data_IF_346740621798
#
_entry.id   IF_346740621798
#
_cell.length_a   1.000
_cell.length_b   1.000
_cell.length_c   1.000
_cell.angle_alpha   90.00
_cell.angle_beta   90.00
_cell.angle_gamma   90.00
#
_symmetry.space_group_name_H-M   'P 1'
#
loop_
_entity.id
_entity.type
_entity.pdbx_description
1 polymer ?
#
# COMPACT_ATOMS: atom_id res chain seq x y z
N UNK A 1 -14.32 -41.58 33.93
CA UNK A 1 -13.70 -40.89 32.90
C UNK A 1 -14.72 -39.53 32.72
N UNK A 2 -13.54 -38.64 32.49
CA UNK A 2 -13.59 -37.32 32.32
C UNK A 2 -13.37 -37.64 30.42
N UNK A 3 -14.57 -36.88 29.80
CA UNK A 3 -14.52 -36.56 28.39
C UNK A 3 -13.83 -35.45 28.47
N UNK A 4 -12.40 -35.63 27.78
CA UNK A 4 -11.60 -33.94 27.28
C UNK A 4 -12.03 -33.33 26.08
N UNK A 5 -12.81 -31.92 26.60
CA UNK A 5 -13.05 -31.25 25.76
C UNK A 5 -12.26 -30.73 24.33
N UNK A 6 -12.32 -31.16 23.17
CA UNK A 6 -12.00 -30.70 21.91
C UNK A 6 -12.33 -29.19 22.17
N UNK A 7 -11.00 -28.98 21.99
CA UNK A 7 -10.89 -27.44 21.23
C UNK A 7 -11.63 -26.94 19.89
N UNK A 8 -12.45 -26.14 19.97
CA UNK A 8 -12.73 -25.42 18.14
C UNK A 8 -11.45 -25.28 18.14
N UNK A 9 -11.62 -26.27 16.40
CA UNK A 9 -10.52 -26.25 15.26
C UNK A 9 -10.71 -24.42 14.73
N UNK A 10 -9.96 -23.34 15.27
CA UNK A 10 -9.96 -21.95 14.47
C UNK A 10 -9.25 -21.98 13.14
N UNK A 11 -10.10 -22.67 12.74
CA UNK A 11 -9.74 -22.47 10.90
C UNK A 11 -10.29 -21.44 10.04
N UNK A 12 -9.37 -20.14 10.82
CA UNK A 12 -9.41 -19.26 10.30
C UNK A 12 -10.18 -19.13 8.71
N UNK A 13 -11.31 -18.99 8.59
CA UNK A 13 -11.65 -18.86 7.11
C UNK A 13 -10.55 -17.91 6.11
N UNK A 14 -10.52 -18.42 5.37
CA UNK A 14 -9.59 -17.44 3.95
C UNK A 14 -10.50 -16.87 3.37
N UNK A 15 -10.50 -15.86 3.66
CA UNK A 15 -11.83 -14.41 3.43
C UNK A 15 -10.70 -14.96 1.97
N UNK A 16 -11.28 -15.06 0.67
CA UNK A 16 -11.27 -15.37 -0.57
C UNK A 16 -11.12 -13.58 -0.93
N UNK A 17 -10.30 -12.61 -1.54
CA UNK A 17 -10.53 -11.56 -1.98
C UNK A 17 -11.96 -11.78 -2.34
N UNK A 18 -13.13 -11.35 -2.31
CA UNK A 18 -14.21 -10.98 -3.26
C UNK A 18 -13.47 -10.39 -4.52
N UNK A 19 -13.75 -10.56 -5.65
CA UNK A 19 -12.95 -10.34 -7.09
C UNK A 19 -13.62 -9.08 -7.66
N UNK A 20 -12.32 -8.64 -7.51
CA UNK A 20 -12.37 -7.41 -8.20
C UNK A 20 -12.95 -7.11 -9.78
N UNK A 21 -14.17 -6.23 -10.04
CA UNK A 21 -14.90 -5.74 -11.72
C UNK A 21 -14.15 -5.17 -11.94
N UNK A 22 -13.54 -4.11 -11.47
CA UNK A 22 -13.09 -2.83 -12.29
C UNK A 22 -11.31 -2.01 -11.51
N UNK A 23 -10.72 -1.42 -12.71
CA UNK A 23 -9.69 -1.21 -11.96
C UNK A 23 -10.05 -0.24 -10.49
N UNK A 24 -9.28 0.19 -9.76
CA UNK A 24 -9.04 1.34 -8.45
C UNK A 24 -10.70 0.92 -7.92
N UNK A 25 -11.12 -0.20 -8.14
CA UNK A 25 -12.20 -0.54 -6.88
C UNK A 25 -12.00 -1.04 -5.62
N UNK A 26 -11.15 -1.93 -5.12
CA UNK A 26 -10.27 -2.17 -4.06
C UNK A 26 -8.66 -1.69 -4.04
N UNK A 27 -8.28 -0.78 -3.35
CA UNK A 27 -7.09 -0.90 -2.77
C UNK A 27 -6.16 -1.03 -2.03
N UNK A 28 -4.72 -1.49 -1.89
CA UNK A 28 -4.37 -1.59 -0.46
C UNK A 28 -2.88 -0.25 -0.33
N UNK A 29 -3.13 -0.03 0.93
CA UNK A 29 -2.45 1.21 1.29
C UNK A 29 -1.29 0.49 2.60
N UNK A 30 -0.19 1.05 1.97
CA UNK A 30 1.32 0.69 2.93
C UNK A 30 2.13 2.03 3.03
N UNK A 31 2.94 2.20 4.44
CA UNK A 31 4.01 3.28 4.50
C UNK A 31 5.26 2.70 4.21
N UNK A 32 6.19 3.59 3.12
CA UNK A 32 7.25 2.61 3.37
C UNK A 32 8.50 3.88 4.03
N UNK A 33 9.85 3.55 4.81
CA UNK A 33 10.50 4.72 5.89
C UNK A 33 10.68 3.77 6.59
N UNK A 34 11.22 5.05 7.32
CA UNK A 34 11.53 6.30 7.09
C UNK A 34 13.26 6.05 6.06
N UNK A 35 13.08 7.05 5.02
CA UNK A 35 14.09 7.40 4.08
C UNK A 35 14.89 8.49 4.80
N UNK A 36 16.85 8.93 4.05
CA UNK A 36 16.72 10.01 4.24
C UNK A 36 15.67 11.04 4.16
N UNK A 37 15.81 12.26 4.51
CA UNK A 37 15.30 13.67 4.36
C UNK A 37 15.67 14.04 2.53
N UNK A 38 14.60 13.85 1.62
CA UNK A 38 14.82 14.07 0.30
C UNK A 38 14.93 14.85 -0.18
N UNK A 39 15.66 15.86 -1.14
CA UNK A 39 16.11 17.19 -1.41
C UNK A 39 14.59 18.08 -1.54
N UNK A 40 13.01 17.43 -1.76
CA UNK A 40 12.14 18.42 -1.17
C UNK A 40 11.18 18.12 0.34
N UNK A 41 12.26 17.42 1.09
CA UNK A 41 11.75 17.60 2.26
C UNK A 41 10.94 15.86 2.99
N UNK A 42 10.92 14.98 2.32
CA UNK A 42 9.78 14.04 2.99
C UNK A 42 10.77 12.79 3.17
N UNK A 43 10.26 11.69 3.85
CA UNK A 43 11.02 10.61 4.54
C UNK A 43 10.19 9.65 4.12
N UNK A 44 9.02 9.53 3.85
CA UNK A 44 8.03 8.45 3.30
C UNK A 44 7.37 8.39 2.28
N UNK A 45 7.19 7.06 2.10
CA UNK A 45 6.68 7.18 0.42
C UNK A 45 5.03 6.08 1.20
N UNK A 46 4.06 6.99 0.46
CA UNK A 46 2.54 6.21 0.81
C UNK A 46 2.83 5.20 -0.22
N UNK A 47 2.92 3.87 -0.09
CA UNK A 47 2.12 3.13 -1.46
C UNK A 47 0.82 2.35 -1.62
N UNK A 48 0.50 2.97 -2.81
CA UNK A 48 -0.86 2.77 -3.07
C UNK A 48 -1.22 1.49 -4.41
N UNK A 49 -1.57 0.21 -4.53
CA UNK A 49 -1.14 -0.77 -5.15
C UNK A 49 -3.04 -1.13 -5.54
N UNK A 50 -3.87 -0.93 -7.14
CA UNK A 50 -4.78 -0.99 -7.19
C UNK A 50 -4.91 -2.90 -7.15
N UNK A 51 -5.89 -4.01 -6.58
CA UNK A 51 -5.93 -4.59 -6.54
C UNK A 51 -6.19 -5.97 -7.54
N UNK A 52 -6.63 -5.01 -8.73
CA UNK A 52 -7.33 -5.39 -9.93
C UNK A 52 -6.59 -5.93 -10.87
N UNK A 53 -5.33 -4.50 -11.48
CA UNK A 53 -4.64 -4.55 -12.20
C UNK A 53 -3.21 -4.64 -11.64
N UNK A 54 -3.33 -4.57 -10.51
CA UNK A 54 -2.03 -4.48 -9.78
C UNK A 54 -0.82 -2.88 -10.03
N UNK A 55 -1.31 -1.97 -10.52
CA UNK A 55 -0.78 -0.92 -10.90
C UNK A 55 -0.55 -0.47 -9.34
N UNK A 56 0.51 0.08 -9.06
CA UNK A 56 1.07 0.63 -8.13
C UNK A 56 1.84 2.26 -8.08
N UNK A 57 1.06 3.29 -7.25
CA UNK A 57 1.48 4.44 -7.01
C UNK A 57 2.38 4.69 -5.69
N UNK A 58 3.77 5.62 -5.68
CA UNK A 58 4.36 6.02 -4.87
C UNK A 58 4.27 7.41 -4.78
N UNK A 59 3.68 7.52 -3.18
CA UNK A 59 3.67 9.29 -3.70
C UNK A 59 4.58 9.35 -2.52
N UNK A 60 5.63 10.58 -2.26
CA UNK A 60 6.49 10.71 -0.95
C UNK A 60 5.72 11.89 -0.18
N UNK A 61 5.78 11.28 0.83
CA UNK A 61 5.42 12.48 2.03
C UNK A 61 6.37 13.02 3.05
N UNK A 62 6.29 14.26 3.76
CA UNK A 62 6.75 14.73 4.65
C UNK A 62 7.27 13.66 5.94
N UNK A 63 6.11 13.46 6.25
CA UNK A 63 5.39 12.66 7.57
C UNK A 63 4.85 11.60 7.85
N UNK A 64 4.33 11.33 8.69
CA UNK A 64 2.87 10.23 8.44
C UNK A 64 1.45 10.40 9.12
N UNK A 65 1.80 12.08 9.75
CA UNK A 65 0.42 12.56 9.69
C UNK A 65 -0.96 12.19 9.21
N UNK A 66 -2.07 12.24 9.87
CA UNK A 66 -3.41 11.68 9.12
C UNK A 66 -3.75 12.55 7.66
N UNK A 67 -3.59 13.77 8.25
CA UNK A 67 -3.86 14.66 7.30
C UNK A 67 -2.74 14.63 5.39
N UNK A 68 -1.73 14.61 6.27
CA UNK A 68 -1.06 14.27 5.01
C UNK A 68 -1.20 13.26 3.93
N UNK A 69 -1.51 12.10 5.18
CA UNK A 69 -1.92 11.07 4.28
C UNK A 69 -3.23 10.91 3.52
N UNK A 70 -4.20 11.40 4.17
CA UNK A 70 -5.13 12.16 3.38
C UNK A 70 -5.39 12.83 2.32
N UNK A 71 -4.57 13.43 1.87
CA UNK A 71 -4.38 14.48 1.10
C UNK A 71 -3.54 13.88 -0.02
N UNK A 72 -3.11 12.97 0.71
CA UNK A 72 -1.87 12.42 -0.51
C UNK A 72 -2.86 11.66 -1.81
N UNK A 73 -3.70 10.45 -0.58
CA UNK A 73 -4.73 9.72 -1.28
C UNK A 73 -5.94 10.38 -1.93
N UNK A 74 -6.58 11.45 -1.57
CA UNK A 74 -7.44 12.57 -2.21
C UNK A 74 -6.45 13.08 -3.87
N UNK A 75 -5.26 13.41 -3.69
CA UNK A 75 -4.57 13.86 -4.76
C UNK A 75 -4.30 13.17 -5.75
N UNK A 76 -3.72 12.22 -5.42
CA UNK A 76 -2.85 10.90 -6.31
C UNK A 76 -3.68 9.41 -6.49
N UNK A 77 -5.08 9.89 -6.00
CA UNK A 77 -5.81 8.33 -6.41
C UNK A 77 -6.93 8.71 -6.46
N UNK A 78 -7.75 9.45 -5.47
CA UNK A 78 -9.29 9.71 -5.95
C UNK A 78 -9.53 10.60 -7.00
N UNK A 79 -8.48 11.97 -7.42
CA UNK A 79 -8.73 12.38 -8.23
C UNK A 79 -7.97 12.32 -9.47
N UNK A 80 -7.07 11.42 -9.87
CA UNK A 80 -6.69 10.97 -10.75
C UNK A 80 -7.19 9.66 -11.17
N UNK A 81 -8.16 8.99 -10.38
CA UNK A 81 -8.50 7.51 -10.61
C UNK A 81 -9.64 7.49 -10.21
N UNK A 82 -10.35 8.16 -9.86
CA UNK A 82 -11.41 7.63 -9.10
C UNK A 82 -11.98 7.68 -7.65
N UNK A 83 -13.20 7.31 -6.89
CA UNK A 83 -13.18 6.77 -5.51
C UNK A 83 -13.35 5.19 -5.79
N UNK A 84 -12.83 4.72 -4.87
CA UNK A 84 -12.45 3.48 -4.46
C UNK A 84 -13.35 2.88 -3.80
N UNK A 85 -13.96 2.15 -3.88
CA UNK A 85 -14.95 0.69 -2.71
C UNK A 85 -14.49 0.62 -1.43
N UNK A 86 -13.09 -0.18 -1.63
CA UNK A 86 -12.59 -0.51 0.03
C UNK A 86 -11.38 -0.48 -0.38
N UNK A 87 -10.72 -0.22 1.18
CA UNK A 87 -9.48 0.46 1.47
C UNK A 87 -8.51 -0.77 1.90
N UNK A 88 -8.01 -1.46 1.98
CA UNK A 88 -7.12 -2.50 2.53
C UNK A 88 -5.83 -1.44 3.30
N UNK A 89 -5.32 -1.65 4.33
CA UNK A 89 -4.39 -1.29 5.28
C UNK A 89 -3.98 -2.29 6.11
N UNK A 90 -3.11 -2.28 6.99
CA UNK A 90 -2.26 -2.74 8.11
C UNK A 90 -3.03 -2.18 9.62
N UNK A 91 -2.80 -2.50 10.67
CA UNK A 91 -3.35 -1.42 11.96
C UNK A 91 -2.11 -0.02 11.98
N UNK A 92 -1.65 0.13 11.49
CA UNK A 92 -0.61 1.17 11.72
C UNK A 92 -1.71 2.38 12.50
N UNK A 93 -0.99 3.23 13.61
CA UNK A 93 -2.19 3.94 13.97
C UNK A 93 -2.52 5.32 13.67
N UNK A 94 -1.29 5.80 12.53
CA UNK A 94 -1.76 7.10 11.46
C UNK A 94 -2.47 6.78 10.27
N UNK A 95 -2.88 5.56 9.75
CA UNK A 95 -3.41 4.82 8.40
C UNK A 95 -4.75 4.81 9.18
N UNK A 96 -5.17 4.39 10.58
CA UNK A 96 -6.74 4.33 11.28
C UNK A 96 -6.90 5.13 11.47
N UNK A 97 -6.49 6.36 11.59
CA UNK A 97 -6.26 7.80 12.74
C UNK A 97 -7.66 8.55 11.49
N UNK A 98 -7.85 9.73 12.38
CA UNK A 98 -9.34 10.60 11.67
C UNK A 98 -9.58 11.09 10.48
N UNK A 99 -8.54 11.81 9.60
CA UNK A 99 -8.45 12.07 8.48
C UNK A 99 -8.42 11.02 7.58
N UNK A 100 -7.43 10.20 7.56
CA UNK A 100 -7.99 9.05 6.67
C UNK A 100 -9.46 8.54 6.83
N UNK A 101 -9.76 7.93 8.25
CA UNK A 101 -11.25 7.91 8.37
C UNK A 101 -12.41 8.36 7.89
N UNK A 102 -11.96 9.45 7.70
CA UNK A 102 -12.89 10.85 7.12
C UNK A 102 -13.28 10.75 5.79
N UNK A 103 -12.31 10.96 5.28
CA UNK A 103 -11.90 10.63 3.76
C UNK A 103 -12.58 9.28 2.99
N UNK A 104 -12.62 8.36 3.82
CA UNK A 104 -12.85 6.73 3.61
C UNK A 104 -14.68 6.77 3.69
N UNK A 105 -14.82 7.45 5.00
CA UNK A 105 -16.00 8.08 4.85
C UNK A 105 -17.18 8.72 3.69
N UNK A 106 -16.49 9.84 3.55
CA UNK A 106 -17.30 10.61 2.52
C UNK A 106 -17.07 9.90 1.16
N UNK A 107 -16.20 9.05 0.75
CA UNK A 107 -15.97 7.89 -0.22
C UNK A 107 -17.24 6.96 -0.50
N UNK A 108 -17.89 7.28 1.17
CA UNK A 108 -18.58 5.91 1.06
C UNK A 108 -17.64 4.81 0.85
N UNK A 109 -16.76 4.71 1.13
CA UNK A 109 -15.92 3.10 0.72
C UNK A 109 -15.83 1.96 2.42
N UNK A 110 -15.39 0.95 2.50
CA UNK A 110 -15.03 0.62 3.25
C UNK A 110 -13.74 0.03 3.39
N UNK A 111 -13.50 -0.03 5.08
CA UNK A 111 -12.28 -0.39 5.39
C UNK A 111 -11.85 -2.07 5.80
N UNK A 112 -11.19 -2.32 5.14
CA UNK A 112 -10.44 -3.39 5.75
C UNK A 112 -9.16 -3.49 6.23
N UNK A 113 -9.13 -4.07 7.64
CA UNK A 113 -7.64 -4.32 7.85
C UNK A 113 -7.02 -5.50 7.93
N UNK A 114 -5.97 -5.80 6.97
CA UNK A 114 -5.07 -6.67 6.82
C UNK A 114 -5.04 -7.25 8.36
N UNK A 115 -4.86 -8.39 9.05
CA UNK A 115 -4.49 -9.36 9.69
C UNK A 115 -2.74 -9.79 9.92
N UNK A 116 -2.18 -9.91 10.68
CA UNK A 116 -0.65 -9.98 10.88
C UNK A 116 -1.03 -11.68 10.71
N UNK A 117 -2.14 -12.32 10.77
CA UNK A 117 -2.40 -13.94 10.37
C UNK A 117 -2.94 -14.15 8.94
N UNK A 118 -3.06 -13.10 7.94
CA UNK A 118 -2.87 -13.43 6.75
C UNK A 118 -2.15 -13.16 5.63
N UNK A 119 -1.13 -13.83 5.84
CA UNK A 119 -0.17 -13.63 4.84
C UNK A 119 -0.26 -13.12 3.39
N UNK A 120 -1.47 -14.10 2.86
CA UNK A 120 -1.86 -13.99 1.71
C UNK A 120 -2.31 -12.05 0.90
N UNK A 121 -3.13 -11.58 1.36
CA UNK A 121 -3.20 -9.99 1.70
C UNK A 121 -2.52 -9.59 1.43
N UNK A 122 -1.49 -9.49 1.99
CA UNK A 122 0.10 -8.81 2.35
C UNK A 122 1.02 -9.58 1.64
N UNK A 123 0.90 -10.26 1.34
CA UNK A 123 2.12 -10.90 0.17
C UNK A 123 2.20 -9.60 -1.19
N UNK A 124 1.29 -9.17 -2.08
CA UNK A 124 1.15 -8.40 -2.67
C UNK A 124 2.05 -7.00 -2.56
N UNK A 125 1.47 -6.68 -1.43
CA UNK A 125 2.41 -5.27 -0.96
C UNK A 125 3.95 -5.58 -0.05
N UNK A 126 4.50 -7.15 0.26
CA UNK A 126 5.54 -7.89 0.37
C UNK A 126 6.20 -7.54 -1.14
N UNK A 127 5.69 -8.26 -1.43
CA UNK A 127 6.60 -8.43 -3.01
C UNK A 127 6.99 -7.16 -3.64
N UNK A 128 6.01 -6.05 -3.39
CA UNK A 128 5.76 -4.50 -4.67
C UNK A 128 7.28 -3.87 -3.21
N UNK A 129 7.70 -3.95 -2.01
CA UNK A 129 7.87 -3.29 -0.91
C UNK A 129 9.66 -4.13 -1.60
N UNK A 130 10.17 -5.15 -1.15
CA UNK A 130 10.85 -6.29 -1.79
C UNK A 130 11.66 -5.64 -3.18
N UNK A 131 10.88 -5.26 -4.03
CA UNK A 131 11.07 -4.98 -5.17
C UNK A 131 11.14 -3.51 -5.63
N UNK A 132 10.73 -2.78 -4.71
CA UNK A 132 11.17 -1.18 -4.34
C UNK A 132 12.32 -0.83 -3.66
N UNK A 133 12.58 -2.02 -2.48
CA UNK A 133 14.02 -1.90 -2.01
C UNK A 133 15.34 -1.86 -2.54
N UNK A 134 14.95 -3.47 -3.84
CA UNK A 134 15.94 -3.40 -4.46
C UNK A 134 16.53 -2.53 -5.38
N UNK A 135 15.65 -2.16 -5.89
CA UNK A 135 15.53 -0.46 -6.63
C UNK A 135 15.96 0.51 -6.50
N UNK A 136 15.83 0.70 -5.20
CA UNK A 136 16.66 1.79 -4.65
C UNK A 136 18.06 1.69 -4.26
N UNK A 137 18.11 0.21 -3.77
CA UNK A 137 19.76 0.30 -3.68
C UNK A 137 20.30 -0.01 -4.67
N UNK A 138 20.17 -0.16 -5.79
CA UNK A 138 20.68 -0.01 -7.16
C UNK A 138 20.29 1.10 -7.68
N UNK A 139 19.73 1.89 -7.15
CA UNK A 139 19.86 3.25 -7.98
C UNK A 139 20.61 4.36 -7.05
N UNK A 140 20.77 3.82 -5.81
CA UNK A 140 21.00 4.65 -4.96
C UNK A 140 22.91 4.57 -4.86
N UNK A 141 23.05 3.14 -5.47
CA UNK A 141 24.19 3.47 -5.21
C UNK A 141 25.18 3.79 -6.61
N UNK A 142 24.22 4.46 -7.44
CA UNK A 142 25.18 5.26 -8.11
C UNK A 142 24.46 6.59 -8.62
N UNK A 143 24.00 6.69 -7.64
CA UNK A 143 23.41 8.16 -7.32
C UNK A 143 24.19 9.25 -6.91
N UNK A 144 24.28 10.58 -7.46
CA UNK A 144 25.17 11.47 -6.70
C UNK A 144 24.69 11.57 -5.51
N UNK A 145 23.58 11.42 -4.85
CA UNK A 145 23.44 11.76 -3.61
C UNK A 145 22.31 10.82 -2.89
N UNK A 146 21.87 10.25 -2.16
CA UNK A 146 21.35 9.83 -1.19
C UNK A 146 19.57 10.19 -1.03
N UNK A 147 19.82 11.52 -1.25
CA UNK A 147 18.77 12.02 -0.51
C UNK A 147 17.74 12.56 -2.17
N UNK A 148 18.37 12.08 -3.21
CA UNK A 148 17.45 11.58 -4.47
C UNK A 148 17.07 10.44 -5.03
N UNK A 149 16.19 9.86 -3.63
CA UNK A 149 15.60 9.02 -3.69
C UNK A 149 14.17 8.63 -3.88
N UNK A 150 13.15 9.97 -4.73
CA UNK A 150 12.35 10.47 -5.06
C UNK A 150 12.46 10.30 -6.33
N UNK A 151 13.32 10.36 -7.26
CA UNK A 151 13.69 10.17 -8.60
C UNK A 151 13.51 8.93 -8.50
N UNK A 152 14.44 7.76 -7.86
CA UNK A 152 14.79 6.48 -7.39
C UNK A 152 13.21 6.13 -7.95
N UNK A 153 12.71 6.38 -6.64
CA UNK A 153 11.39 5.77 -6.19
C UNK A 153 10.22 6.01 -7.78
N UNK A 154 10.38 7.02 -8.29
CA UNK A 154 9.85 7.23 -9.80
C UNK A 154 10.29 5.92 -10.98
N UNK A 155 11.45 5.95 -10.72
CA UNK A 155 11.94 5.18 -11.69
C UNK A 155 11.21 3.32 -11.43
N UNK A 156 11.49 3.47 -9.87
CA UNK A 156 11.03 1.69 -9.56
C UNK A 156 9.57 1.50 -9.70
N UNK A 157 8.95 2.95 -9.65
CA UNK A 157 7.41 2.92 -10.40
C UNK A 157 7.04 2.41 -11.88
N UNK A 158 8.06 3.45 -12.53
CA UNK A 158 7.61 3.07 -13.88
C UNK A 158 7.92 1.21 -14.34
N UNK A 159 9.50 1.21 -14.14
CA UNK A 159 9.67 -0.09 -14.01
C UNK A 159 8.92 -1.72 -14.21
N UNK A 160 8.30 -1.17 -12.36
CA UNK A 160 7.11 -2.43 -12.08
C UNK A 160 5.89 -1.77 -12.83
N UNK A 161 5.55 -0.70 -12.92
CA UNK A 161 4.67 -0.84 -14.02
C UNK A 161 4.35 -1.73 -15.56
N UNK A 162 5.65 -1.56 -16.03
CA UNK A 162 6.18 -1.86 -17.52
C UNK A 162 6.38 -3.31 -17.37
N UNK A 163 6.76 -4.27 -16.17
CA UNK A 163 7.06 -5.83 -16.17
C UNK A 163 5.63 -6.16 -15.71
N UNK A 164 5.17 -5.53 -14.92
CA UNK A 164 3.56 -6.50 -14.55
C UNK A 164 3.31 -6.66 -15.88
N UNK A 165 2.99 -5.89 -17.26
CA UNK A 165 2.59 -6.05 -18.07
C UNK A 165 2.44 -6.79 -18.91
N UNK A 166 4.01 -7.18 -18.60
CA UNK A 166 4.57 -8.49 -19.50
C UNK A 166 4.49 -9.82 -19.14
N UNK A 167 3.36 -9.96 -17.67
CA UNK A 167 2.87 -11.59 -17.20
C UNK A 167 1.60 -11.22 -17.04
N UNK A 168 0.80 -10.79 -17.97
CA UNK A 168 -0.80 -11.12 -18.34
C UNK A 168 -0.91 -11.69 -19.53
N UNK A 169 -0.12 -12.15 -20.26
CA UNK A 169 -0.43 -13.26 -21.66
C UNK A 169 -0.90 -14.64 -20.67
#
# INVERSE_FOLDING_TARGET
QQAKATKPDNKGYLVRRAPTDHPFEIISMDLLGPFPISVHGNRWSLTVIDSFTNWCIFIPVPNKESTIIAEALLKHVVLEHGAFSCLLSDREPTLAASAVSSLIRLLKARRIFTSAYHPQSNGQCERIHRFINAALRTYMSKAASIRDWESALKCAEWSYRTTALKGSE
#
